data_IF_070267763351
#
_entry.id   IF_070267763351
#
_cell.length_a   1.000
_cell.length_b   1.000
_cell.length_c   1.000
_cell.angle_alpha   90.00
_cell.angle_beta   90.00
_cell.angle_gamma   90.00
#
_symmetry.space_group_name_H-M   'P 1'
#
loop_
_entity.id
_entity.type
_entity.pdbx_description
1 polymer ?
2 non-polymer ?
3 non-polymer ?
4 non-polymer ?
5 non-polymer ?
6 non-polymer ?
7 water ?
#
# COMPACT_ATOMS: atom_id res chain seq x y z
N UNK A 4 -24.30 22.45 1.25
CA UNK A 4 -24.38 20.96 1.22
C UNK A 4 -24.75 20.48 -0.18
N UNK A 5 -24.33 19.27 -0.53
CA UNK A 5 -24.58 18.68 -1.85
C UNK A 5 -25.38 17.37 -1.72
N UNK A 6 -26.01 16.93 -2.81
CA UNK A 6 -26.52 15.53 -2.89
C UNK A 6 -25.39 14.51 -3.07
N UNK A 7 -24.37 14.86 -3.85
CA UNK A 7 -23.30 13.93 -4.13
C UNK A 7 -22.27 13.95 -2.99
N UNK A 8 -21.55 12.84 -2.86
CA UNK A 8 -20.41 12.73 -1.97
C UNK A 8 -19.18 12.82 -2.89
N UNK A 9 -18.28 13.74 -2.56
CA UNK A 9 -17.17 14.09 -3.44
C UNK A 9 -15.87 13.53 -2.90
N UNK A 10 -15.20 12.76 -3.76
CA UNK A 10 -13.98 12.06 -3.39
C UNK A 10 -12.91 12.43 -4.40
N UNK A 11 -11.80 13.00 -3.92
CA UNK A 11 -10.66 13.26 -4.79
C UNK A 11 -9.57 12.23 -4.59
N UNK A 12 -8.99 11.77 -5.68
CA UNK A 12 -7.99 10.71 -5.66
C UNK A 12 -6.81 11.16 -6.50
N UNK A 13 -5.63 11.24 -5.87
CA UNK A 13 -4.36 11.48 -6.59
C UNK A 13 -3.51 10.22 -6.52
N UNK A 14 -3.19 9.68 -7.70
CA UNK A 14 -2.38 8.47 -7.84
C UNK A 14 -1.31 8.66 -8.91
N UNK A 15 -0.36 7.76 -8.97
CA UNK A 15 0.78 7.88 -9.92
C UNK A 15 0.57 6.98 -11.13
N UNK A 16 0.14 7.59 -12.22
CA UNK A 16 -0.09 6.84 -13.45
C UNK A 16 0.91 7.14 -14.57
N UNK A 17 1.88 7.99 -14.28
CA UNK A 17 3.04 8.22 -15.14
C UNK A 17 4.32 8.12 -14.33
N UNK A 18 5.44 7.88 -15.02
CA UNK A 18 6.71 7.76 -14.33
C UNK A 18 6.94 6.36 -13.82
N UNK A 19 8.03 6.16 -13.07
CA UNK A 19 8.40 4.79 -12.71
C UNK A 19 7.36 4.09 -11.83
N UNK A 20 6.61 4.85 -11.04
CA UNK A 20 5.62 4.22 -10.17
C UNK A 20 4.24 4.03 -10.82
N UNK A 21 4.16 4.24 -12.14
CA UNK A 21 2.91 4.05 -12.85
C UNK A 21 2.37 2.63 -12.64
N UNK A 22 3.25 1.64 -12.41
CA UNK A 22 2.78 0.26 -12.24
C UNK A 22 1.94 0.08 -10.96
N UNK A 23 2.09 1.02 -10.02
CA UNK A 23 1.26 1.05 -8.81
C UNK A 23 -0.03 1.84 -9.03
N UNK A 24 0.07 3.03 -9.62
CA UNK A 24 -1.10 3.86 -9.80
C UNK A 24 -2.10 3.42 -10.87
N UNK A 25 -1.62 2.83 -11.95
CA UNK A 25 -2.52 2.38 -13.01
C UNK A 25 -3.56 1.40 -12.48
N UNK A 26 -3.12 0.36 -11.75
CA UNK A 26 -4.13 -0.51 -11.16
C UNK A 26 -5.05 0.17 -10.15
N UNK A 27 -4.52 1.14 -9.39
CA UNK A 27 -5.34 1.86 -8.42
C UNK A 27 -6.44 2.62 -9.14
N UNK A 28 -6.07 3.30 -10.24
CA UNK A 28 -7.08 4.02 -11.04
C UNK A 28 -8.08 3.06 -11.69
N UNK A 29 -7.58 1.99 -12.29
CA UNK A 29 -8.45 1.01 -12.95
C UNK A 29 -9.44 0.36 -11.99
N UNK A 30 -9.04 0.13 -10.72
CA UNK A 30 -9.94 -0.50 -9.78
C UNK A 30 -11.18 0.33 -9.51
N UNK A 31 -11.10 1.64 -9.80
CA UNK A 31 -12.24 2.55 -9.59
C UNK A 31 -13.44 2.20 -10.45
N UNK A 32 -13.22 1.47 -11.56
CA UNK A 32 -14.34 0.97 -12.33
C UNK A 32 -15.29 0.04 -11.55
N UNK A 33 -14.75 -0.60 -10.50
CA UNK A 33 -15.45 -1.70 -9.82
C UNK A 33 -15.91 -1.34 -8.42
N UNK A 34 -15.71 -0.08 -8.01
CA UNK A 34 -16.20 0.38 -6.72
C UNK A 34 -17.61 0.93 -6.80
N UNK A 35 -18.18 1.21 -5.62
CA UNK A 35 -19.50 1.81 -5.51
C UNK A 35 -19.59 3.10 -6.33
N UNK A 36 -20.73 3.28 -6.99
CA UNK A 36 -21.03 4.54 -7.69
C UNK A 36 -21.95 5.45 -6.87
N UNK A 37 -22.40 4.96 -5.74
CA UNK A 37 -23.45 5.57 -4.95
C UNK A 37 -23.38 4.97 -3.55
N UNK A 38 -23.53 5.77 -2.51
CA UNK A 38 -23.62 5.25 -1.14
C UNK A 38 -24.87 5.90 -0.51
N UNK A 39 -25.78 5.09 -0.01
CA UNK A 39 -27.02 5.64 0.62
C UNK A 39 -27.89 6.42 -0.35
N UNK A 40 -27.75 6.13 -1.63
CA UNK A 40 -28.47 6.87 -2.65
C UNK A 40 -27.83 8.13 -3.12
N UNK A 41 -26.72 8.51 -2.48
CA UNK A 41 -25.99 9.70 -2.86
C UNK A 41 -24.98 9.28 -3.90
N UNK A 42 -25.02 9.88 -5.09
CA UNK A 42 -23.99 9.57 -6.09
C UNK A 42 -22.60 9.95 -5.60
N UNK A 43 -21.61 9.12 -5.92
CA UNK A 43 -20.23 9.48 -5.65
C UNK A 43 -19.65 10.20 -6.86
N UNK A 44 -19.12 11.38 -6.62
CA UNK A 44 -18.41 12.17 -7.61
C UNK A 44 -16.95 11.96 -7.34
N UNK A 45 -16.27 11.20 -8.22
CA UNK A 45 -14.89 10.78 -8.00
C UNK A 45 -14.02 11.51 -9.01
N UNK A 46 -13.10 12.32 -8.51
CA UNK A 46 -12.19 13.11 -9.33
C UNK A 46 -10.79 12.51 -9.21
N UNK A 47 -10.24 12.04 -10.32
CA UNK A 47 -8.96 11.32 -10.32
C UNK A 47 -7.93 12.13 -11.05
N UNK A 48 -6.79 12.35 -10.41
CA UNK A 48 -5.63 13.01 -11.03
C UNK A 48 -4.36 12.22 -10.88
N UNK A 49 -3.46 12.39 -11.85
CA UNK A 49 -2.10 11.89 -11.79
C UNK A 49 -1.22 12.90 -11.10
N UNK A 50 -0.33 12.39 -10.26
CA UNK A 50 0.75 13.21 -9.68
C UNK A 50 2.14 12.86 -10.15
N UNK A 51 2.29 11.82 -10.98
CA UNK A 51 3.63 11.45 -11.44
C UNK A 51 4.58 10.96 -10.36
N UNK A 52 4.06 10.78 -9.14
CA UNK A 52 4.83 10.41 -7.98
C UNK A 52 5.54 11.58 -7.35
N UNK A 53 5.23 12.79 -7.81
CA UNK A 53 5.89 13.99 -7.36
C UNK A 53 5.15 14.67 -6.20
N UNK A 54 5.82 14.87 -5.07
CA UNK A 54 5.15 15.50 -3.92
C UNK A 54 4.54 16.87 -4.28
N UNK A 55 5.21 17.66 -5.12
CA UNK A 55 4.64 18.96 -5.50
C UNK A 55 3.30 18.80 -6.23
N UNK A 56 3.25 17.90 -7.20
CA UNK A 56 1.99 17.66 -7.92
C UNK A 56 0.91 17.13 -7.00
N UNK A 57 1.27 16.21 -6.11
CA UNK A 57 0.33 15.66 -5.16
C UNK A 57 -0.25 16.71 -4.20
N UNK A 58 0.60 17.66 -3.79
CA UNK A 58 0.15 18.76 -2.94
C UNK A 58 -0.88 19.63 -3.72
N UNK A 59 -0.55 19.94 -4.96
CA UNK A 59 -1.44 20.71 -5.81
C UNK A 59 -2.76 19.97 -6.01
N UNK A 60 -2.66 18.70 -6.28
CA UNK A 60 -3.86 17.90 -6.55
C UNK A 60 -4.76 17.85 -5.31
N UNK A 61 -4.19 17.51 -4.15
CA UNK A 61 -4.92 17.50 -2.91
C UNK A 61 -5.60 18.83 -2.61
N UNK A 62 -4.88 19.92 -2.82
CA UNK A 62 -5.46 21.22 -2.61
C UNK A 62 -6.61 21.53 -3.57
N UNK A 63 -6.47 21.11 -4.82
CA UNK A 63 -7.57 21.26 -5.79
C UNK A 63 -8.79 20.54 -5.26
N UNK A 64 -8.59 19.36 -4.69
CA UNK A 64 -9.72 18.59 -4.19
C UNK A 64 -10.40 19.28 -3.02
N UNK A 65 -9.61 19.76 -2.07
CA UNK A 65 -10.19 20.22 -0.79
C UNK A 65 -10.86 21.57 -0.91
N UNK A 66 -10.38 22.45 -1.81
CA UNK A 66 -10.90 23.81 -1.94
C UNK A 66 -11.74 23.94 -3.20
N UNK A 67 -11.17 23.63 -4.35
CA UNK A 67 -11.90 23.71 -5.65
C UNK A 67 -13.09 22.70 -5.78
N UNK A 68 -12.89 21.46 -5.37
CA UNK A 68 -13.94 20.44 -5.50
C UNK A 68 -14.72 20.28 -4.19
N UNK A 69 -14.24 20.93 -3.14
CA UNK A 69 -14.86 20.86 -1.82
C UNK A 69 -15.06 19.39 -1.39
N UNK A 70 -14.02 18.58 -1.62
CA UNK A 70 -14.10 17.15 -1.37
C UNK A 70 -14.47 16.80 0.06
N UNK A 71 -15.27 15.74 0.22
CA UNK A 71 -15.58 15.15 1.53
C UNK A 71 -14.47 14.23 2.02
N UNK A 72 -13.77 13.61 1.07
CA UNK A 72 -12.67 12.65 1.36
C UNK A 72 -11.65 12.77 0.25
N UNK A 73 -10.39 12.68 0.62
CA UNK A 73 -9.31 12.61 -0.36
C UNK A 73 -8.51 11.33 -0.18
N UNK A 75 -4.95 8.97 -1.67
CA UNK A 75 -3.73 8.81 -2.42
C UNK A 75 -2.51 8.90 -1.49
N UNK A 76 -1.31 8.92 -2.01
CA UNK A 76 -0.93 8.68 -3.41
C UNK A 76 -0.44 7.22 -3.54
N UNK A 77 0.32 6.90 -4.59
CA UNK A 77 0.72 5.54 -4.88
C UNK A 77 2.02 5.13 -4.19
N UNK A 78 2.86 6.12 -3.90
CA UNK A 78 4.16 5.91 -3.24
C UNK A 78 4.33 6.90 -2.10
N UNK A 79 5.31 6.68 -1.22
CA UNK A 79 5.30 7.35 0.07
C UNK A 79 5.47 8.87 -0.05
N UNK A 80 6.46 9.36 -0.82
CA UNK A 80 6.69 10.82 -0.82
C UNK A 80 5.46 11.68 -1.17
N UNK A 81 4.71 11.39 -2.23
CA UNK A 81 3.51 12.20 -2.50
C UNK A 81 2.41 11.94 -1.49
N UNK A 82 2.44 10.79 -0.85
CA UNK A 82 1.42 10.44 0.16
C UNK A 82 1.60 11.30 1.40
N UNK A 83 2.86 11.54 1.79
CA UNK A 83 3.12 12.46 2.90
C UNK A 83 2.58 13.87 2.54
N UNK A 84 2.78 14.28 1.30
CA UNK A 84 2.27 15.55 0.83
C UNK A 84 0.74 15.68 0.92
N UNK A 85 0.04 14.63 0.53
CA UNK A 85 -1.40 14.62 0.62
C UNK A 85 -1.86 14.75 2.07
N UNK A 86 -1.17 14.01 2.96
CA UNK A 86 -1.49 14.05 4.38
C UNK A 86 -1.28 15.48 4.95
N UNK A 87 -0.22 16.16 4.51
CA UNK A 87 0.02 17.57 4.92
C UNK A 87 -1.18 18.44 4.57
N UNK A 88 -1.67 18.29 3.34
CA UNK A 88 -2.80 19.09 2.89
C UNK A 88 -4.10 18.73 3.61
N UNK A 89 -4.37 17.42 3.74
CA UNK A 89 -5.59 16.95 4.43
C UNK A 89 -5.66 17.41 5.88
N UNK A 90 -4.53 17.35 6.60
CA UNK A 90 -4.55 17.78 7.99
C UNK A 90 -4.65 19.28 8.17
N UNK A 91 -4.19 20.06 7.20
CA UNK A 91 -4.35 21.50 7.25
C UNK A 91 -5.79 21.96 6.92
N UNK A 92 -6.35 21.31 5.90
CA UNK A 92 -7.67 21.65 5.38
C UNK A 92 -8.82 20.96 6.18
N UNK A 93 -8.46 19.99 7.02
CA UNK A 93 -9.40 19.23 7.87
C UNK A 93 -10.34 18.38 7.04
N UNK A 94 -9.73 17.54 6.22
CA UNK A 94 -10.46 16.64 5.32
C UNK A 94 -9.95 15.23 5.52
N UNK A 95 -10.85 14.24 5.67
CA UNK A 95 -10.38 12.89 5.81
C UNK A 95 -9.55 12.43 4.62
N UNK A 96 -8.47 11.75 4.92
CA UNK A 96 -7.50 11.29 3.94
C UNK A 96 -7.28 9.80 4.13
N UNK A 97 -7.54 9.04 3.06
CA UNK A 97 -7.23 7.63 3.03
C UNK A 97 -5.98 7.41 2.19
N UNK A 98 -4.88 7.08 2.85
CA UNK A 98 -3.60 6.89 2.17
C UNK A 98 -3.52 5.57 1.42
N UNK A 99 -2.91 5.57 0.22
CA UNK A 99 -2.78 4.37 -0.61
C UNK A 99 -1.32 3.87 -0.66
N UNK A 100 -0.44 4.52 0.09
CA UNK A 100 0.94 4.10 0.34
C UNK A 100 1.21 4.18 1.83
N UNK A 101 2.14 3.37 2.39
CA UNK A 101 2.24 3.27 3.88
C UNK A 101 3.19 4.31 4.54
N UNK A 102 2.69 5.52 4.73
CA UNK A 102 3.50 6.61 5.19
C UNK A 102 3.65 6.52 6.71
N UNK A 103 4.68 7.18 7.23
CA UNK A 103 4.79 7.38 8.67
C UNK A 103 3.67 8.30 9.14
N UNK A 104 2.72 7.77 9.89
CA UNK A 104 1.58 8.60 10.33
C UNK A 104 1.95 9.07 11.73
N UNK A 105 2.64 10.22 11.78
CA UNK A 105 3.11 10.89 12.98
C UNK A 105 1.96 11.57 13.71
N UNK A 106 2.19 12.03 14.94
CA UNK A 106 1.14 12.79 15.62
C UNK A 106 0.59 13.97 14.83
N UNK A 107 1.42 14.61 14.02
CA UNK A 107 0.99 15.75 13.18
C UNK A 107 0.01 15.35 12.04
N UNK A 108 0.07 14.09 11.62
CA UNK A 108 -0.70 13.58 10.49
C UNK A 108 -1.88 12.71 10.92
N UNK A 109 -1.91 12.31 12.20
CA UNK A 109 -2.84 11.28 12.63
C UNK A 109 -4.30 11.68 12.66
N UNK A 110 -4.62 12.94 12.88
CA UNK A 110 -6.02 13.29 13.06
C UNK A 110 -6.87 13.02 11.82
N UNK A 111 -6.34 13.38 10.65
CA UNK A 111 -7.13 13.31 9.43
C UNK A 111 -6.70 12.20 8.50
N UNK A 112 -5.59 11.49 8.76
CA UNK A 112 -5.13 10.44 7.87
C UNK A 112 -5.26 9.04 8.45
N UNK A 113 -5.72 8.12 7.62
CA UNK A 113 -5.59 6.67 7.85
C UNK A 113 -4.92 6.04 6.63
N UNK A 114 -4.45 4.80 6.78
CA UNK A 114 -3.75 4.12 5.67
C UNK A 114 -4.35 2.77 5.34
N UNK A 116 -2.54 0.52 3.06
CA UNK A 116 -1.47 -0.51 3.05
C UNK A 116 -1.12 -1.01 4.42
N UNK A 117 -0.68 -2.26 4.49
CA UNK A 117 -0.25 -2.81 5.74
C UNK A 117 0.92 -2.04 6.33
N UNK A 118 0.91 -1.81 7.63
CA UNK A 118 2.04 -1.13 8.24
C UNK A 118 3.30 -1.97 8.15
N UNK A 119 4.42 -1.28 8.00
CA UNK A 119 5.70 -1.97 7.83
C UNK A 119 5.95 -3.05 8.88
N UNK A 120 5.72 -2.78 10.18
CA UNK A 120 6.02 -3.84 11.16
C UNK A 120 5.25 -5.15 11.02
N UNK A 121 4.02 -5.12 10.52
CA UNK A 121 3.27 -6.36 10.31
C UNK A 121 4.01 -7.14 9.21
N UNK A 123 7.20 -6.77 8.07
CA UNK A 123 8.50 -7.21 8.58
C UNK A 123 8.39 -8.48 9.39
N UNK A 124 7.42 -8.53 10.31
CA UNK A 124 7.34 -9.65 11.23
C UNK A 124 7.17 -10.97 10.49
N UNK A 125 6.32 -11.01 9.47
CA UNK A 125 6.10 -12.26 8.77
C UNK A 125 7.34 -12.69 7.98
N UNK A 126 8.11 -11.72 7.49
CA UNK A 126 9.37 -12.02 6.79
C UNK A 126 10.43 -12.52 7.76
N UNK A 127 10.62 -11.84 8.88
CA UNK A 127 11.66 -12.22 9.85
C UNK A 127 11.33 -13.54 10.50
N UNK A 128 10.05 -13.79 10.79
CA UNK A 128 9.60 -15.10 11.26
C UNK A 128 10.04 -16.21 10.31
N UNK A 129 9.87 -16.00 8.99
CA UNK A 129 10.32 -16.99 8.03
C UNK A 129 11.81 -17.12 8.06
N UNK A 131 13.84 -16.77 10.53
CA UNK A 131 14.30 -17.53 11.69
C UNK A 131 13.77 -18.97 11.73
N UNK A 132 12.93 -19.35 10.77
CA UNK A 132 12.51 -20.74 10.62
C UNK A 132 13.38 -21.47 9.57
N UNK A 133 14.21 -20.71 8.84
CA UNK A 133 14.94 -21.17 7.67
C UNK A 133 16.44 -20.86 7.76
N UNK A 134 16.98 -20.94 8.99
CA UNK A 134 18.43 -20.88 9.22
C UNK A 134 19.09 -19.61 8.72
N UNK A 135 18.40 -18.49 8.86
CA UNK A 135 18.97 -17.19 8.53
C UNK A 135 19.47 -16.53 9.80
N UNK A 136 20.77 -16.29 9.87
CA UNK A 136 21.42 -15.66 11.05
C UNK A 136 21.90 -14.27 10.69
N UNK A 137 22.46 -14.11 9.49
CA UNK A 137 22.95 -12.81 9.02
C UNK A 137 22.08 -12.30 7.88
N UNK A 138 21.89 -10.99 7.85
CA UNK A 138 20.98 -10.35 6.89
C UNK A 138 21.63 -9.06 6.35
N UNK A 139 21.49 -8.85 5.06
CA UNK A 139 21.85 -7.57 4.45
C UNK A 139 20.61 -6.81 4.00
N UNK A 140 20.73 -5.49 3.87
CA UNK A 140 19.60 -4.66 3.41
C UNK A 140 20.03 -3.85 2.21
N UNK A 141 19.14 -3.78 1.23
CA UNK A 141 19.23 -2.79 0.14
C UNK A 141 17.84 -2.20 -0.06
N UNK A 142 17.74 -0.88 0.07
CA UNK A 142 16.47 -0.19 -0.07
C UNK A 142 16.60 1.28 -0.42
N UNK A 143 15.47 1.94 -0.59
CA UNK A 143 15.51 3.35 -1.01
C UNK A 143 16.21 4.21 0.02
N UNK A 144 16.86 5.27 -0.49
CA UNK A 144 17.39 6.33 0.34
C UNK A 144 16.32 7.40 0.61
N UNK A 145 15.17 6.99 1.11
CA UNK A 145 14.11 7.93 1.49
C UNK A 145 13.28 7.32 2.61
N UNK A 146 12.18 7.96 2.95
CA UNK A 146 11.37 7.55 4.11
C UNK A 146 10.89 6.10 4.10
N UNK A 147 10.42 5.61 2.97
CA UNK A 147 10.02 4.21 2.85
C UNK A 147 11.20 3.26 3.12
N UNK A 148 12.33 3.54 2.48
CA UNK A 148 13.54 2.73 2.75
C UNK A 148 13.98 2.83 4.19
N UNK A 149 13.84 4.01 4.79
CA UNK A 149 14.17 4.17 6.21
C UNK A 149 13.22 3.37 7.11
N UNK A 150 11.93 3.38 6.83
CA UNK A 150 10.96 2.69 7.69
C UNK A 150 11.31 1.21 7.70
N UNK A 151 11.67 0.68 6.52
CA UNK A 151 12.00 -0.74 6.42
C UNK A 151 13.30 -1.08 7.11
N UNK A 152 14.33 -0.26 6.90
CA UNK A 152 15.60 -0.54 7.58
C UNK A 152 15.47 -0.42 9.08
N UNK A 153 14.78 0.62 9.55
CA UNK A 153 14.56 0.75 10.99
C UNK A 153 13.80 -0.44 11.59
N UNK A 154 12.83 -0.97 10.87
CA UNK A 154 12.10 -2.17 11.33
C UNK A 154 13.00 -3.42 11.37
N UNK A 155 13.83 -3.60 10.36
CA UNK A 155 14.77 -4.72 10.33
C UNK A 155 15.67 -4.64 11.55
N UNK A 156 16.11 -3.42 11.88
CA UNK A 156 16.97 -3.21 13.01
C UNK A 156 16.23 -3.54 14.30
N UNK A 157 15.10 -2.89 14.50
CA UNK A 157 14.41 -2.95 15.79
C UNK A 157 13.87 -4.35 16.00
N UNK A 158 13.04 -4.77 15.07
CA UNK A 158 12.27 -5.97 15.25
C UNK A 158 13.16 -7.14 14.85
N UNK A 159 13.82 -7.01 13.71
CA UNK A 159 14.58 -8.11 13.17
C UNK A 159 15.70 -8.54 14.07
N UNK A 160 16.48 -7.60 14.58
CA UNK A 160 17.58 -7.95 15.50
C UNK A 160 17.09 -8.64 16.75
N UNK A 161 16.02 -8.12 17.34
CA UNK A 161 15.38 -8.74 18.49
C UNK A 161 14.92 -10.22 18.25
N UNK A 163 16.83 -12.37 16.45
CA UNK A 163 18.03 -13.14 16.19
C UNK A 163 18.62 -12.98 14.79
N UNK A 164 18.42 -11.80 14.21
CA UNK A 164 19.11 -11.40 12.98
C UNK A 164 20.26 -10.44 13.29
N UNK A 165 21.39 -10.69 12.62
CA UNK A 165 22.54 -9.79 12.70
C UNK A 165 22.65 -9.06 11.37
N UNK A 166 22.55 -7.74 11.38
CA UNK A 166 22.64 -6.97 10.17
C UNK A 166 24.10 -6.76 9.85
N UNK A 167 24.53 -7.25 8.69
CA UNK A 167 25.96 -7.26 8.35
C UNK A 167 26.28 -6.33 7.20
N UNK A 168 25.25 -5.76 6.60
CA UNK A 168 25.43 -4.86 5.46
C UNK A 168 24.17 -4.06 5.24
N UNK A 169 24.34 -2.79 4.93
CA UNK A 169 23.25 -1.90 4.59
C UNK A 169 23.65 -1.05 3.39
N UNK A 170 22.84 -1.09 2.35
CA UNK A 170 23.07 -0.29 1.14
C UNK A 170 21.77 0.41 0.73
N UNK A 171 21.91 1.61 0.16
CA UNK A 171 20.75 2.35 -0.34
C UNK A 171 20.87 2.70 -1.82
N UNK A 172 19.73 2.96 -2.44
CA UNK A 172 19.67 3.45 -3.83
C UNK A 172 18.47 4.37 -3.97
N UNK A 173 18.49 5.21 -5.00
CA UNK A 173 17.39 6.11 -5.25
C UNK A 173 16.43 5.52 -6.26
N UNK A 174 15.17 5.87 -6.11
CA UNK A 174 14.09 5.35 -6.94
C UNK A 174 14.41 5.34 -8.44
N UNK A 175 14.94 6.47 -8.96
CA UNK A 175 15.19 6.51 -10.41
C UNK A 175 16.44 5.71 -10.89
N UNK A 176 17.26 5.23 -9.97
CA UNK A 176 18.50 4.59 -10.36
C UNK A 176 18.26 3.39 -11.27
N UNK A 177 19.05 3.28 -12.33
CA UNK A 177 18.91 2.11 -13.22
C UNK A 177 19.94 1.00 -12.94
N UNK A 178 20.90 1.25 -12.05
CA UNK A 178 21.85 0.22 -11.61
C UNK A 178 22.03 0.26 -10.11
N UNK A 179 22.25 -0.91 -9.52
CA UNK A 179 22.67 -1.02 -8.12
C UNK A 179 23.95 -1.83 -8.01
N UNK A 180 24.79 -1.74 -9.04
CA UNK A 180 25.96 -2.61 -9.17
C UNK A 180 26.90 -2.54 -7.98
N UNK A 181 27.27 -1.32 -7.56
CA UNK A 181 28.21 -1.14 -6.46
C UNK A 181 27.68 -1.69 -5.14
N UNK A 182 26.41 -1.41 -4.88
CA UNK A 182 25.78 -1.82 -3.67
C UNK A 182 25.73 -3.35 -3.65
N UNK A 183 25.44 -3.94 -4.82
CA UNK A 183 25.28 -5.40 -4.90
C UNK A 183 26.61 -6.14 -4.72
N UNK A 184 27.68 -5.59 -5.28
CA UNK A 184 29.02 -6.13 -5.07
C UNK A 184 29.34 -6.20 -3.58
N UNK A 185 28.96 -5.15 -2.84
CA UNK A 185 29.27 -5.12 -1.41
C UNK A 185 28.44 -6.14 -0.68
N UNK A 186 27.18 -6.21 -1.05
CA UNK A 186 26.29 -7.21 -0.44
C UNK A 186 26.76 -8.65 -0.69
N UNK A 187 27.11 -8.94 -1.94
CA UNK A 187 27.58 -10.27 -2.30
C UNK A 187 28.89 -10.61 -1.58
N UNK A 188 29.78 -9.61 -1.44
CA UNK A 188 31.02 -9.77 -0.69
C UNK A 188 30.77 -10.12 0.78
N UNK A 189 29.78 -9.45 1.38
CA UNK A 189 29.41 -9.67 2.78
C UNK A 189 28.76 -11.04 2.94
N UNK A 190 28.17 -11.54 1.86
CA UNK A 190 27.48 -12.84 1.84
C UNK A 190 26.61 -13.15 3.08
N UNK A 191 25.61 -12.28 3.37
CA UNK A 191 24.68 -12.59 4.44
C UNK A 191 23.87 -13.81 4.05
N UNK A 192 23.31 -14.50 5.03
CA UNK A 192 22.41 -15.62 4.74
C UNK A 192 21.17 -15.22 3.93
N UNK A 193 20.65 -14.00 4.17
CA UNK A 193 19.53 -13.46 3.40
C UNK A 193 19.74 -11.95 3.17
N UNK A 194 19.04 -11.44 2.17
CA UNK A 194 18.97 -10.00 1.94
C UNK A 194 17.49 -9.55 1.86
N UNK A 195 17.19 -8.46 2.55
CA UNK A 195 15.88 -7.83 2.47
C UNK A 195 16.01 -6.66 1.51
N UNK A 196 15.10 -6.61 0.54
CA UNK A 196 15.05 -5.52 -0.43
C UNK A 196 13.92 -4.60 -0.02
N UNK A 197 14.22 -3.33 0.25
CA UNK A 197 13.19 -2.33 0.63
C UNK A 197 12.86 -1.35 -0.49
N UNK A 198 11.93 -1.74 -1.35
CA UNK A 198 11.65 -0.96 -2.53
C UNK A 198 10.23 -1.36 -2.97
N UNK A 199 9.84 -0.95 -4.19
CA UNK A 199 8.48 -1.12 -4.63
C UNK A 199 8.43 -1.13 -6.15
N UNK A 200 7.39 -1.76 -6.68
CA UNK A 200 7.16 -1.79 -8.12
C UNK A 200 8.36 -2.22 -8.93
N UNK A 201 8.64 -1.48 -10.00
CA UNK A 201 9.75 -1.83 -10.90
C UNK A 201 11.12 -1.83 -10.21
N UNK A 202 11.39 -0.84 -9.37
CA UNK A 202 12.66 -0.81 -8.64
C UNK A 202 12.86 -2.03 -7.74
N UNK A 203 11.79 -2.65 -7.25
CA UNK A 203 11.96 -3.83 -6.40
C UNK A 203 12.58 -5.00 -7.17
N UNK A 204 12.27 -5.08 -8.47
CA UNK A 204 12.88 -6.10 -9.33
C UNK A 204 14.35 -5.85 -9.65
N UNK A 205 14.84 -4.61 -9.47
CA UNK A 205 16.22 -4.33 -9.84
C UNK A 205 17.26 -5.02 -8.93
N UNK A 206 17.12 -4.85 -7.60
CA UNK A 206 18.00 -5.66 -6.78
C UNK A 206 17.76 -7.14 -6.94
N UNK A 207 16.54 -7.57 -7.29
CA UNK A 207 16.31 -9.02 -7.45
C UNK A 207 17.17 -9.58 -8.58
N UNK A 208 17.12 -8.92 -9.74
CA UNK A 208 17.90 -9.36 -10.90
C UNK A 208 19.41 -9.15 -10.71
N UNK A 209 19.77 -7.98 -10.20
CA UNK A 209 21.19 -7.65 -9.99
C UNK A 209 21.87 -8.62 -8.98
N UNK A 210 21.22 -8.90 -7.86
CA UNK A 210 21.76 -9.89 -6.92
C UNK A 210 21.97 -11.28 -7.54
N UNK A 211 20.98 -11.79 -8.26
CA UNK A 211 21.11 -13.12 -8.84
C UNK A 211 22.15 -13.13 -9.98
N UNK A 212 22.16 -12.08 -10.80
CA UNK A 212 23.14 -11.96 -11.90
C UNK A 212 24.57 -11.87 -11.35
N UNK A 213 24.74 -11.25 -10.19
CA UNK A 213 26.05 -10.96 -9.69
C UNK A 213 26.47 -11.96 -8.60
N UNK A 214 25.78 -13.12 -8.56
CA UNK A 214 26.23 -14.29 -7.81
C UNK A 214 25.64 -14.63 -6.44
N UNK A 215 24.72 -13.81 -5.95
CA UNK A 215 24.18 -14.01 -4.60
C UNK A 215 23.41 -15.33 -4.53
N UNK A 216 23.69 -16.16 -3.54
CA UNK A 216 23.07 -17.49 -3.40
C UNK A 216 22.05 -17.61 -2.25
N UNK A 217 21.99 -16.58 -1.40
CA UNK A 217 21.11 -16.64 -0.22
C UNK A 217 19.65 -16.36 -0.50
N UNK A 218 18.83 -16.41 0.55
CA UNK A 218 17.43 -16.11 0.38
C UNK A 218 17.22 -14.61 0.14
N UNK A 219 16.31 -14.25 -0.77
CA UNK A 219 15.91 -12.85 -0.97
C UNK A 219 14.49 -12.63 -0.54
N UNK A 220 14.33 -11.56 0.25
CA UNK A 220 13.04 -11.16 0.80
C UNK A 220 12.63 -9.80 0.25
N UNK A 221 11.35 -9.74 -0.12
CA UNK A 221 10.72 -8.57 -0.75
C UNK A 221 9.59 -8.07 0.09
N UNK A 222 9.43 -6.74 0.08
CA UNK A 222 8.33 -6.06 0.75
C UNK A 222 7.03 -6.11 -0.05
N UNK A 223 5.94 -5.68 0.60
CA UNK A 223 4.63 -5.64 -0.04
C UNK A 223 4.52 -4.59 -1.13
N UNK A 224 5.46 -3.70 -1.19
CA UNK A 224 5.59 -2.79 -2.33
C UNK A 224 5.87 -3.47 -3.67
N UNK A 225 6.24 -4.76 -3.65
CA UNK A 225 6.58 -5.54 -4.85
C UNK A 225 5.47 -6.45 -5.33
N UNK A 226 4.33 -6.48 -4.66
CA UNK A 226 3.36 -7.56 -4.86
C UNK A 226 2.43 -7.31 -6.05
N UNK A 227 2.98 -7.59 -7.24
CA UNK A 227 2.20 -7.64 -8.47
C UNK A 227 2.92 -8.58 -9.42
N UNK A 229 3.88 -7.98 -12.21
CA UNK A 229 4.91 -7.14 -12.86
C UNK A 229 6.31 -7.50 -12.36
N UNK A 230 6.42 -7.83 -11.08
CA UNK A 230 7.69 -8.18 -10.48
C UNK A 230 8.26 -9.40 -11.20
N UNK A 231 7.41 -10.43 -11.45
CA UNK A 231 7.84 -11.66 -12.12
C UNK A 231 8.11 -11.37 -13.60
N UNK A 232 7.27 -10.54 -14.23
CA UNK A 232 7.48 -10.13 -15.63
C UNK A 232 8.88 -9.55 -15.77
N UNK A 233 9.24 -8.67 -14.85
CA UNK A 233 10.57 -8.02 -14.94
C UNK A 233 11.73 -8.94 -14.48
N UNK A 234 11.60 -9.52 -13.28
CA UNK A 234 12.71 -10.32 -12.69
C UNK A 234 12.89 -11.68 -13.32
N UNK A 235 11.82 -12.21 -13.93
CA UNK A 235 11.89 -13.54 -14.56
C UNK A 235 12.41 -14.62 -13.62
N UNK A 236 13.35 -15.41 -14.11
CA UNK A 236 13.88 -16.56 -13.39
C UNK A 236 14.55 -16.14 -12.07
N UNK A 237 15.09 -14.92 -12.02
CA UNK A 237 15.68 -14.37 -10.78
C UNK A 237 14.65 -14.25 -9.64
N UNK A 238 13.36 -14.20 -9.96
CA UNK A 238 12.30 -14.18 -8.90
C UNK A 238 12.13 -15.54 -8.20
N UNK A 239 12.60 -16.63 -8.80
CA UNK A 239 12.32 -17.96 -8.23
C UNK A 239 12.79 -18.02 -6.78
N UNK A 240 11.93 -18.52 -5.90
CA UNK A 240 12.29 -18.74 -4.52
C UNK A 240 12.23 -17.54 -3.61
N UNK A 241 11.83 -16.39 -4.14
CA UNK A 241 11.74 -15.15 -3.36
C UNK A 241 10.71 -15.34 -2.28
N UNK A 242 10.89 -14.66 -1.15
CA UNK A 242 9.83 -14.59 -0.14
C UNK A 242 9.34 -13.18 -0.14
N UNK A 244 6.26 -10.45 1.35
CA UNK A 244 5.10 -10.08 2.15
C UNK A 244 4.03 -9.56 1.20
N UNK A 245 2.80 -9.99 1.42
CA UNK A 245 1.70 -9.59 0.55
C UNK A 245 0.45 -9.44 1.33
N UNK A 246 -0.46 -8.58 0.88
CA UNK A 246 -1.79 -8.66 1.36
C UNK A 246 -2.49 -9.93 0.85
N UNK A 247 -3.58 -10.31 1.49
CA UNK A 247 -4.27 -11.54 1.15
C UNK A 247 -4.98 -11.51 -0.19
N UNK A 248 -5.11 -10.33 -0.78
CA UNK A 248 -5.79 -10.17 -2.05
C UNK A 248 -5.05 -10.92 -3.15
N UNK A 250 -4.15 -14.00 -3.06
CA UNK A 250 -4.67 -15.39 -3.11
C UNK A 250 -5.97 -15.59 -2.32
N UNK A 251 -7.07 -15.01 -2.78
CA UNK A 251 -8.33 -15.30 -2.09
C UNK A 251 -8.78 -16.78 -2.24
N UNK A 252 -8.38 -17.40 -3.33
CA UNK A 252 -8.70 -18.82 -3.57
C UNK A 252 -8.19 -19.71 -2.46
N UNK A 253 -7.02 -19.38 -1.90
CA UNK A 253 -6.34 -20.20 -0.89
C UNK A 253 -6.83 -19.90 0.53
N UNK A 254 -7.68 -18.89 0.67
CA UNK A 254 -8.29 -18.57 1.97
C UNK A 254 -9.45 -19.50 2.27
N UNK A 255 -9.69 -19.77 3.55
CA UNK A 255 -10.94 -20.43 3.95
C UNK A 255 -12.13 -19.50 3.76
N UNK A 256 -13.33 -20.04 3.54
CA UNK A 256 -14.54 -19.19 3.46
C UNK A 256 -14.77 -18.38 4.71
N UNK A 257 -14.24 -18.85 5.82
CA UNK A 257 -14.38 -18.10 7.06
C UNK A 257 -13.55 -16.80 7.08
N UNK A 258 -12.60 -16.63 6.16
CA UNK A 258 -11.81 -15.40 6.13
C UNK A 258 -12.66 -14.24 5.61
N UNK A 259 -12.79 -13.20 6.42
CA UNK A 259 -13.57 -12.00 6.03
C UNK A 259 -13.02 -11.31 4.79
N UNK A 260 -11.72 -11.51 4.54
CA UNK A 260 -11.07 -10.89 3.37
C UNK A 260 -11.42 -11.63 2.07
N UNK A 261 -11.99 -12.82 2.13
CA UNK A 261 -12.08 -13.67 0.94
C UNK A 261 -13.06 -13.12 -0.08
N UNK A 262 -14.26 -12.82 0.39
CA UNK A 262 -15.31 -12.31 -0.49
C UNK A 262 -14.89 -11.02 -1.22
N UNK A 263 -14.38 -10.02 -0.49
CA UNK A 263 -14.05 -8.80 -1.22
C UNK A 263 -12.84 -9.00 -2.16
N UNK A 264 -11.91 -9.86 -1.80
CA UNK A 264 -10.79 -10.19 -2.72
C UNK A 264 -11.29 -10.87 -3.98
N UNK A 265 -12.16 -11.85 -3.82
CA UNK A 265 -12.73 -12.53 -4.99
C UNK A 265 -13.48 -11.53 -5.86
N UNK A 266 -14.21 -10.60 -5.25
CA UNK A 266 -14.99 -9.62 -6.01
C UNK A 266 -14.04 -8.75 -6.84
N UNK A 267 -13.02 -8.18 -6.21
CA UNK A 267 -12.12 -7.30 -6.94
C UNK A 267 -11.39 -8.07 -8.04
N UNK A 268 -10.81 -9.19 -7.69
CA UNK A 268 -9.98 -9.91 -8.65
C UNK A 268 -10.79 -10.42 -9.84
N UNK A 269 -11.98 -10.94 -9.58
CA UNK A 269 -12.84 -11.38 -10.67
C UNK A 269 -13.13 -10.26 -11.67
N UNK A 270 -13.45 -9.06 -11.16
CA UNK A 270 -13.74 -7.92 -12.01
C UNK A 270 -12.48 -7.46 -12.75
N UNK A 271 -11.40 -7.32 -11.98
CA UNK A 271 -10.14 -6.78 -12.54
C UNK A 271 -9.60 -7.71 -13.62
N UNK A 272 -9.52 -8.99 -13.28
CA UNK A 272 -8.96 -9.99 -14.17
C UNK A 272 -9.89 -10.31 -15.36
N UNK A 273 -11.20 -10.10 -15.24
CA UNK A 273 -12.08 -10.22 -16.42
C UNK A 273 -11.70 -9.17 -17.48
N UNK A 274 -11.37 -7.95 -17.05
CA UNK A 274 -11.06 -6.89 -17.99
C UNK A 274 -9.61 -6.90 -18.44
N UNK A 275 -8.70 -7.22 -17.52
CA UNK A 275 -7.26 -7.02 -17.76
C UNK A 275 -6.48 -8.33 -17.87
N UNK A 276 -7.16 -9.44 -17.65
CA UNK A 276 -6.65 -10.78 -17.92
C UNK A 276 -6.22 -11.55 -16.71
N UNK A 277 -6.06 -12.86 -16.88
CA UNK A 277 -5.64 -13.65 -15.70
C UNK A 277 -4.37 -13.21 -15.01
N UNK A 278 -4.42 -13.33 -13.67
CA UNK A 278 -3.31 -12.97 -12.79
C UNK A 278 -2.83 -11.52 -12.90
N UNK A 279 -3.72 -10.63 -13.31
CA UNK A 279 -3.44 -9.19 -13.27
C UNK A 279 -3.82 -8.57 -11.94
N UNK A 280 -4.31 -9.38 -10.98
CA UNK A 280 -4.48 -8.91 -9.61
C UNK A 280 -3.24 -8.22 -9.07
N UNK A 281 -3.42 -7.29 -8.15
CA UNK A 281 -2.29 -6.64 -7.52
C UNK A 281 -2.58 -6.20 -6.12
N UNK A 282 -1.50 -6.07 -5.35
CA UNK A 282 -1.50 -5.37 -4.06
C UNK A 282 -2.16 -3.98 -4.17
N UNK A 283 -1.90 -3.31 -5.29
CA UNK A 283 -2.18 -1.87 -5.43
C UNK A 283 -3.65 -1.58 -5.78
N UNK A 284 -4.19 -2.33 -6.73
CA UNK A 284 -5.60 -2.20 -7.10
C UNK A 284 -6.44 -2.36 -5.84
N UNK A 285 -6.03 -3.27 -4.96
CA UNK A 285 -6.79 -3.59 -3.77
C UNK A 285 -6.88 -2.36 -2.84
N UNK A 286 -5.87 -1.49 -2.79
CA UNK A 286 -5.92 -0.36 -1.86
C UNK A 286 -7.01 0.64 -2.21
N UNK A 287 -7.15 0.97 -3.49
CA UNK A 287 -8.23 1.89 -3.86
C UNK A 287 -9.59 1.20 -3.74
N UNK A 288 -9.68 -0.08 -4.09
CA UNK A 288 -10.94 -0.84 -3.93
C UNK A 288 -11.33 -0.87 -2.46
N UNK A 289 -10.36 -1.15 -1.58
CA UNK A 289 -10.63 -1.28 -0.16
C UNK A 289 -11.01 0.09 0.44
N UNK A 290 -10.40 1.18 -0.07
CA UNK A 290 -10.74 2.50 0.46
C UNK A 290 -12.25 2.76 0.28
N UNK A 291 -12.82 2.33 -0.85
CA UNK A 291 -14.26 2.43 -1.07
C UNK A 291 -15.10 1.48 -0.20
N UNK A 292 -14.61 0.27 0.09
CA UNK A 292 -15.22 -0.58 1.11
C UNK A 292 -15.30 0.13 2.45
N UNK A 293 -14.24 0.84 2.81
CA UNK A 293 -14.26 1.66 4.04
C UNK A 293 -15.35 2.74 3.96
N UNK A 294 -15.42 3.44 2.84
CA UNK A 294 -16.46 4.47 2.64
C UNK A 294 -17.86 3.84 2.71
N UNK A 295 -18.02 2.65 2.15
CA UNK A 295 -19.31 1.95 2.26
C UNK A 295 -19.78 1.83 3.70
N UNK A 296 -18.85 1.61 4.62
CA UNK A 296 -19.15 1.49 6.03
C UNK A 296 -19.35 2.82 6.74
N UNK A 297 -18.40 3.75 6.55
CA UNK A 297 -18.40 4.98 7.34
C UNK A 297 -19.32 6.07 6.77
N UNK A 298 -19.54 6.09 5.47
CA UNK A 298 -20.40 7.15 4.90
C UNK A 298 -21.86 7.08 5.38
N UNK A 299 -22.49 5.88 5.44
CA UNK A 299 -23.89 5.84 5.95
C UNK A 299 -23.95 6.37 7.40
N UNK A 300 -22.92 6.11 8.19
CA UNK A 300 -22.86 6.64 9.56
C UNK A 300 -22.86 8.18 9.58
N UNK A 301 -22.03 8.78 8.74
CA UNK A 301 -21.92 10.22 8.66
C UNK A 301 -23.22 10.83 8.13
N UNK A 302 -23.85 10.14 7.16
CA UNK A 302 -25.12 10.60 6.57
C UNK A 302 -26.25 10.69 7.60
N UNK A 303 -26.15 9.95 8.70
CA UNK A 303 -27.17 10.01 9.70
C UNK A 303 -27.29 11.36 10.33
N UNK A 304 -26.16 12.06 10.47
CA UNK A 304 -26.10 13.29 11.27
C UNK A 304 -25.56 14.52 10.55
N UNK A 305 -25.13 14.38 9.30
CA UNK A 305 -24.49 15.47 8.61
C UNK A 305 -24.77 15.38 7.11
N UNK A 306 -24.76 16.53 6.47
CA UNK A 306 -24.98 16.65 5.04
C UNK A 306 -23.67 16.66 4.24
N UNK A 307 -23.62 15.93 3.13
CA UNK A 307 -22.42 15.92 2.31
C UNK A 307 -22.06 17.37 1.91
N UNK A 308 -20.75 17.63 1.79
CA UNK A 308 -20.28 18.90 1.32
C UNK A 308 -20.21 19.97 2.38
N UNK A 309 -20.21 19.51 3.63
CA UNK A 309 -20.08 20.38 4.82
C UNK A 309 -18.94 19.89 5.73
N UNK A 310 -18.39 20.79 6.55
CA UNK A 310 -17.40 20.39 7.54
C UNK A 310 -17.95 19.39 8.53
N UNK A 311 -19.24 19.50 8.85
CA UNK A 311 -19.84 18.56 9.80
C UNK A 311 -19.77 17.13 9.26
N UNK A 312 -19.93 16.98 7.95
CA UNK A 312 -19.82 15.67 7.31
C UNK A 312 -18.38 15.16 7.32
N UNK A 313 -17.43 16.04 7.03
CA UNK A 313 -16.00 15.68 7.14
C UNK A 313 -15.69 15.16 8.55
N UNK A 314 -16.13 15.91 9.57
CA UNK A 314 -15.90 15.51 10.95
C UNK A 314 -16.60 14.22 11.29
N UNK A 315 -17.81 14.03 10.77
CA UNK A 315 -18.56 12.78 11.03
C UNK A 315 -17.88 11.56 10.40
N UNK A 316 -17.27 11.75 9.24
CA UNK A 316 -16.49 10.68 8.60
C UNK A 316 -15.27 10.38 9.49
N UNK A 317 -14.61 11.42 9.97
CA UNK A 317 -13.44 11.22 10.84
C UNK A 317 -13.83 10.38 12.08
N UNK A 318 -14.95 10.75 12.71
CA UNK A 318 -15.38 10.04 13.90
C UNK A 318 -15.80 8.59 13.57
N UNK A 319 -16.47 8.42 12.43
CA UNK A 319 -16.93 7.08 12.04
C UNK A 319 -15.79 6.12 11.75
N UNK A 320 -14.66 6.63 11.22
CA UNK A 320 -13.51 5.79 10.95
C UNK A 320 -13.03 5.08 12.21
N UNK A 321 -13.23 5.70 13.38
CA UNK A 321 -12.83 5.07 14.63
C UNK A 321 -13.97 4.50 15.47
N UNK A 322 -15.23 4.79 15.11
CA UNK A 322 -16.37 4.12 15.79
C UNK A 322 -16.79 2.80 15.14
N UNK A 323 -16.60 2.69 13.82
CA UNK A 323 -16.99 1.51 13.08
C UNK A 323 -15.86 0.51 13.10
N UNK A 324 -16.09 -0.65 13.70
CA UNK A 324 -15.03 -1.64 13.89
C UNK A 324 -15.16 -2.81 12.95
N UNK A 325 -14.00 -3.39 12.65
CA UNK A 325 -13.92 -4.61 11.86
C UNK A 325 -14.53 -4.41 10.48
N UNK A 326 -13.93 -3.45 9.77
CA UNK A 326 -14.31 -3.17 8.39
C UNK A 326 -13.59 -4.16 7.46
N UNK A 327 -14.35 -5.07 6.90
CA UNK A 327 -13.82 -6.13 6.04
C UNK A 327 -13.49 -5.59 4.68
N UNK A 328 -12.29 -5.90 4.21
CA UNK A 328 -11.89 -5.51 2.86
C UNK A 328 -10.98 -6.58 2.28
N UNK A 329 -10.52 -6.39 1.05
CA UNK A 329 -9.76 -7.44 0.39
C UNK A 329 -8.36 -7.63 1.02
N UNK A 330 -7.82 -6.57 1.65
CA UNK A 330 -6.47 -6.63 2.19
C UNK A 330 -6.38 -6.83 3.68
N UNK A 331 -7.51 -6.83 4.37
CA UNK A 331 -7.50 -7.00 5.80
C UNK A 331 -8.81 -6.58 6.39
N UNK A 332 -8.85 -6.58 7.72
CA UNK A 332 -10.04 -6.18 8.48
C UNK A 332 -9.62 -5.01 9.33
N UNK A 333 -10.17 -3.84 9.02
CA UNK A 333 -9.67 -2.58 9.60
C UNK A 333 -10.44 -2.17 10.85
N UNK A 334 -9.71 -1.80 11.90
CA UNK A 334 -10.29 -1.17 13.07
C UNK A 334 -9.37 -0.04 13.47
N UNK A 335 -9.66 1.14 12.97
CA UNK A 335 -8.86 2.28 13.33
C UNK A 335 -9.20 2.77 14.74
N UNK A 336 -8.21 3.42 15.38
CA UNK A 336 -8.48 4.18 16.58
C UNK A 336 -7.89 5.59 16.43
N UNK A 337 -8.07 6.43 17.45
CA UNK A 337 -7.47 7.76 17.44
C UNK A 337 -5.96 7.69 17.29
N UNK A 338 -5.34 6.63 17.82
CA UNK A 338 -3.91 6.50 17.80
C UNK A 338 -3.37 5.47 16.79
N UNK A 339 -4.17 4.46 16.45
CA UNK A 339 -3.81 3.45 15.47
C UNK A 339 -4.47 3.75 14.12
N UNK A 340 -3.68 4.28 13.18
CA UNK A 340 -4.19 4.79 11.94
C UNK A 340 -4.03 3.84 10.78
N UNK A 341 -3.61 2.61 11.07
CA UNK A 341 -3.57 1.51 10.13
C UNK A 341 -4.66 0.48 10.43
N UNK A 342 -4.80 0.11 11.69
CA UNK A 342 -5.94 -0.69 12.14
C UNK A 342 -5.97 -2.15 11.74
N UNK A 343 -4.82 -2.74 11.45
CA UNK A 343 -4.75 -4.07 10.88
C UNK A 343 -4.07 -5.06 11.81
N UNK A 344 -4.30 -6.33 11.52
CA UNK A 344 -3.75 -7.42 12.29
C UNK A 344 -3.32 -8.56 11.36
N UNK A 345 -3.15 -9.77 11.90
CA UNK A 345 -2.64 -10.86 11.06
C UNK A 345 -3.49 -11.26 9.89
N UNK A 346 -4.77 -10.90 9.88
CA UNK A 346 -5.67 -11.20 8.77
C UNK A 346 -5.26 -10.40 7.54
N UNK A 347 -4.35 -9.42 7.71
CA UNK A 347 -3.94 -8.52 6.63
C UNK A 347 -2.70 -8.95 5.85
N UNK A 348 -2.15 -10.14 6.11
CA UNK A 348 -0.98 -10.54 5.39
C UNK A 348 -0.87 -12.04 5.20
N UNK A 349 -0.24 -12.38 4.08
CA UNK A 349 0.18 -13.74 3.77
C UNK A 349 1.61 -13.62 3.30
N UNK A 350 2.28 -14.77 3.21
CA UNK A 350 3.62 -14.81 2.67
C UNK A 350 3.56 -15.53 1.34
N UNK A 351 4.16 -14.94 0.31
CA UNK A 351 4.21 -15.52 -1.03
C UNK A 351 5.61 -15.97 -1.35
N UNK A 352 5.68 -16.99 -2.20
CA UNK A 352 6.90 -17.24 -2.92
C UNK A 352 6.60 -17.34 -4.42
N UNK A 353 7.66 -17.50 -5.21
CA UNK A 353 7.56 -17.65 -6.66
C UNK A 353 8.14 -19.01 -7.03
N UNK A 354 7.31 -19.83 -7.65
CA UNK A 354 7.74 -21.11 -8.18
C UNK A 354 7.18 -21.24 -9.59
N UNK A 355 8.02 -21.62 -10.55
CA UNK A 355 7.61 -21.77 -11.95
C UNK A 355 6.96 -20.51 -12.52
N UNK A 356 7.50 -19.36 -12.13
CA UNK A 356 7.04 -18.11 -12.69
C UNK A 356 5.67 -17.64 -12.22
N UNK A 357 5.19 -18.23 -11.13
CA UNK A 357 3.96 -17.80 -10.51
C UNK A 357 4.06 -17.69 -8.99
N UNK A 358 3.22 -16.84 -8.43
CA UNK A 358 3.10 -16.72 -6.98
C UNK A 358 2.42 -17.92 -6.36
N UNK A 359 2.94 -18.37 -5.22
CA UNK A 359 2.33 -19.43 -4.44
C UNK A 359 2.38 -19.03 -2.99
N UNK A 361 2.95 -19.45 0.81
CA UNK A 361 3.75 -20.32 1.69
C UNK A 361 2.86 -20.70 2.85
N UNK A 362 2.71 -22.02 3.05
CA UNK A 362 1.81 -22.56 4.05
C UNK A 362 2.35 -22.26 5.45
#
# INVERSE_FOLDING_TARGET
SNAETNEITIGITVTTTGPAAALGIPERNALEFVAKEIGGHPLKVIVLDDGGDPTAATTNARRFVTESKADVIXGSSVTPPTVAVSNVANEAQVPHIALAPLPITPERAKWSVAXPQPIPIXGKVLYEHXKKNNIKTVGYIGYSDSYGDLWFNDLKKQGEAXGLKIVAEERFARPDTSVAGQVLKLVAANPDAILVGASGTAAALPQTSLRERGYKGLIYQTHGAASXDFIRIAGKSAEGVLXASGPVXDPEGQDDSALTKKPGLELNTAYEAKYGPNSRSQFAAHSFDAFKVLERVVPVALKTAKPGTQEFREAIRKALVSEKDIAASQGVYSFTETDRYGLDDRSRILLTVKDGKYVXVK
#
